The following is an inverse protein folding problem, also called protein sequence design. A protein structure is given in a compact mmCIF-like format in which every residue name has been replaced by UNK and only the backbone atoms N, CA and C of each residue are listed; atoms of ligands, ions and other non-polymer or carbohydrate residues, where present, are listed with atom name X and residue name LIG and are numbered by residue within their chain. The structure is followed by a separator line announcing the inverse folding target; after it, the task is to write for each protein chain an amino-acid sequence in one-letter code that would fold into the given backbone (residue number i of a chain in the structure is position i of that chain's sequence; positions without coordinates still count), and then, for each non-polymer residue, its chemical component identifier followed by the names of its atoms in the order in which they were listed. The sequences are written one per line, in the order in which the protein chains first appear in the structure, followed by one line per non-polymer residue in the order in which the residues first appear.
data_IF_630301303983
#
_entry.id   IF_630301303983
#
_cell.length_a   1.000
_cell.length_b   1.000
_cell.length_c   1.000
_cell.angle_alpha   90.00
_cell.angle_beta   90.00
_cell.angle_gamma   90.00
#
_symmetry.space_group_name_H-M   'P 1'
#
loop_
_entity.id
_entity.type
_entity.pdbx_description
1 polymer ?
#
# COMPACT_ATOMS: atom_id res chain seq x y z
N UNK A 1 -14.73 8.50 2.08
CA UNK A 1 -15.52 8.57 0.95
C UNK A 1 -14.00 8.14 -0.38
N UNK A 2 -14.45 6.72 -1.06
CA UNK A 2 -13.84 6.16 -2.05
C UNK A 2 -12.58 7.37 -2.84
N UNK A 3 -11.59 6.99 -3.19
CA UNK A 3 -10.85 7.86 -4.36
C UNK A 3 -11.53 7.85 -5.61
N UNK A 4 -12.04 8.24 -6.25
CA UNK A 4 -12.81 8.27 -7.52
C UNK A 4 -11.85 7.91 -9.30
N UNK A 5 -11.27 7.25 -8.38
CA UNK A 5 -10.17 6.44 -9.71
C UNK A 5 -9.45 5.21 -9.41
N UNK A 6 -9.32 4.04 -10.22
CA UNK A 6 -8.50 3.07 -10.17
C UNK A 6 -6.96 3.54 -9.02
N UNK A 7 -6.46 2.89 -8.54
CA UNK A 7 -5.15 2.90 -8.43
C UNK A 7 -4.21 2.46 -9.57
N UNK A 8 -2.98 2.93 -10.27
CA UNK A 8 -1.87 2.73 -10.37
C UNK A 8 -1.40 2.10 -10.19
N UNK A 9 -0.23 0.78 -11.26
CA UNK A 9 0.72 -0.54 -10.88
C UNK A 9 1.94 0.48 -9.98
N UNK A 10 2.58 1.46 -10.76
CA UNK A 10 3.36 2.41 -9.50
C UNK A 10 2.86 2.96 -8.18
N UNK A 11 1.60 3.15 -7.69
CA UNK A 11 1.42 3.23 -6.26
C UNK A 11 1.44 2.12 -5.95
N UNK A 12 1.00 0.62 -6.10
CA UNK A 12 1.20 -0.14 -5.46
C UNK A 12 2.88 -0.81 -5.31
N UNK A 13 3.53 -0.36 -6.03
CA UNK A 13 5.07 -0.90 -6.43
C UNK A 13 5.79 0.35 -5.34
N UNK A 14 5.27 1.41 -5.49
CA UNK A 14 5.68 2.04 -4.39
C UNK A 14 5.35 1.40 -2.81
N UNK A 15 4.63 1.21 -2.37
CA UNK A 15 4.68 0.43 -1.04
C UNK A 15 5.36 -0.24 -1.10
N UNK A 16 5.28 -1.80 -2.07
CA UNK A 16 6.28 -2.51 -1.87
C UNK A 16 7.83 -2.17 -1.80
N UNK A 17 7.93 -1.28 -2.46
CA UNK A 17 9.51 -1.00 -2.31
C UNK A 17 9.60 -0.06 -0.78
N UNK A 18 8.78 0.12 -0.69
CA UNK A 18 9.41 0.54 0.32
C UNK A 18 8.80 -0.28 2.09
N UNK A 19 7.57 -0.93 2.05
CA UNK A 19 7.93 -2.72 2.45
C UNK A 19 9.44 -3.45 2.46
N UNK A 20 10.14 -3.61 1.08
CA UNK A 20 11.03 -4.83 0.92
C UNK A 20 12.69 -3.56 1.59
N UNK A 21 12.25 -1.82 1.73
CA UNK A 21 13.22 -1.13 1.87
C UNK A 21 13.85 -1.30 3.72
N UNK A 22 14.70 -1.01 3.99
CA UNK A 22 15.53 -0.52 4.88
C UNK A 22 14.40 0.13 6.18
N UNK A 23 13.71 0.77 6.13
CA UNK A 23 12.44 2.11 6.92
C UNK A 23 11.75 0.79 7.66
N UNK A 24 11.54 -0.51 6.69
CA UNK A 24 10.36 -1.34 7.50
C UNK A 24 10.62 -2.16 7.97
N UNK A 25 12.29 -2.53 8.78
CA UNK A 25 12.74 -3.48 9.42
C UNK A 25 11.47 -4.16 10.59
N UNK A 26 11.08 -3.23 10.69
CA UNK A 26 9.71 -3.90 12.36
C UNK A 26 8.63 -4.06 11.86
N UNK A 27 8.17 -3.72 10.52
CA UNK A 27 6.66 -4.51 9.72
C UNK A 27 6.57 -6.12 9.39
N UNK A 28 6.10 -6.65 10.08
CA UNK A 28 5.77 -8.27 10.14
C UNK A 28 4.66 -8.49 10.47
N UNK A 29 3.95 -9.70 9.93
CA UNK A 29 2.68 -10.14 10.39
C UNK A 29 1.22 -9.70 10.02
N UNK A 30 1.40 -8.39 9.35
CA UNK A 30 0.38 -7.11 9.04
C UNK A 30 -0.08 -7.32 7.92
N UNK A 31 -1.51 -7.12 7.39
CA UNK A 31 -2.07 -7.27 5.72
C UNK A 31 -2.26 -6.10 5.64
N UNK A 32 -1.65 -5.25 4.46
CA UNK A 32 -1.37 -3.70 4.26
C UNK A 32 -2.26 -3.93 3.31
N UNK A 33 -3.42 -3.14 3.15
CA UNK A 33 -4.43 -2.45 2.10
C UNK A 33 -4.27 -0.84 1.52
N UNK A 34 -4.35 -1.20 -0.09
CA UNK A 34 -4.05 0.05 -0.55
C UNK A 34 -4.83 -0.14 -1.54
N UNK A 35 -6.68 -0.09 -0.90
CA UNK A 35 -7.17 0.21 -2.16
C UNK A 35 -7.94 1.54 -2.45
N UNK A 36 -7.69 2.63 -1.73
CA UNK A 36 -8.14 4.02 -2.12
C UNK A 36 -9.51 3.97 -1.27
N UNK A 37 -9.20 3.68 -0.01
CA UNK A 37 -10.55 3.70 0.75
C UNK A 37 -11.60 3.09 0.40
N UNK A 38 -11.62 1.86 -0.57
CA UNK A 38 -12.71 1.12 -1.57
C UNK A 38 -13.33 0.32 -0.27
N UNK A 39 -12.52 0.06 0.52
CA UNK A 39 -12.99 -1.30 2.11
C UNK A 39 -13.49 -0.49 3.44
N UNK A 40 -13.71 0.85 3.25
CA UNK A 40 -13.23 1.37 4.50
C UNK A 40 -15.03 1.68 5.08
#
# INVERSE_FOLDING_TARGET
MAIKRHGRPEEVAGMVAWLAGPEASFVTGAMHTIDGAFGA
#
